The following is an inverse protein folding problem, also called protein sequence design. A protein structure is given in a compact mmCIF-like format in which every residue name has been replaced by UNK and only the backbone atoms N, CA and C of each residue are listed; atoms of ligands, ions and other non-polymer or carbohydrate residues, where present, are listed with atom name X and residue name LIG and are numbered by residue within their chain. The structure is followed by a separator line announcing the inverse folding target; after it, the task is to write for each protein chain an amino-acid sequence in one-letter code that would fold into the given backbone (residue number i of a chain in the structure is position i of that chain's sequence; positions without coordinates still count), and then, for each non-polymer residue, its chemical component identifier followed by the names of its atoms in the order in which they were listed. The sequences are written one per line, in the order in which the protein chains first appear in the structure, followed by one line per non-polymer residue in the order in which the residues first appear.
data_IF_539672460964
#
_entry.id   IF_539672460964
#
_cell.length_a   1.000
_cell.length_b   1.000
_cell.length_c   1.000
_cell.angle_alpha   90.00
_cell.angle_beta   90.00
_cell.angle_gamma   90.00
#
_symmetry.space_group_name_H-M   'P 1'
#
loop_
_entity.id
_entity.type
_entity.pdbx_description
1 polymer ?
#
# COMPACT_ATOMS: atom_id res chain seq x y z
N UNK A 1 19.65 22.21 45.24
CA UNK A 1 19.45 21.51 45.34
C UNK A 1 18.14 21.04 44.74
N UNK A 2 17.47 21.20 43.91
CA UNK A 2 16.38 21.09 43.72
C UNK A 2 15.99 19.44 44.40
N UNK A 3 15.04 20.03 45.71
CA UNK A 3 14.35 18.65 45.80
C UNK A 3 13.68 17.18 45.12
N UNK A 4 14.25 16.39 45.14
CA UNK A 4 13.57 15.16 44.30
C UNK A 4 12.28 15.73 44.17
N UNK A 5 11.37 15.46 45.32
CA UNK A 5 9.90 15.88 44.91
C UNK A 5 9.26 16.90 44.04
N UNK A 6 10.46 17.71 43.70
CA UNK A 6 9.62 19.06 42.92
C UNK A 6 9.89 18.62 41.90
N UNK A 7 11.47 17.81 40.76
CA UNK A 7 11.49 17.13 40.19
C UNK A 7 10.61 15.81 39.69
N UNK A 8 10.01 14.83 40.66
CA UNK A 8 8.76 14.05 40.22
C UNK A 8 7.46 14.59 39.65
N UNK A 9 7.34 15.82 40.43
CA UNK A 9 6.50 16.40 40.18
C UNK A 9 6.07 17.12 39.01
N UNK A 10 7.29 17.67 38.52
CA UNK A 10 7.40 18.35 37.71
C UNK A 10 7.11 17.30 36.72
N UNK A 11 7.90 16.31 36.32
CA UNK A 11 7.48 15.58 35.41
C UNK A 11 6.42 14.72 35.09
N UNK A 12 5.86 14.26 36.17
CA UNK A 12 4.75 13.82 36.25
C UNK A 12 3.03 14.72 35.43
N UNK A 13 3.87 16.61 35.67
CA UNK A 13 2.57 17.31 35.28
C UNK A 13 3.19 17.90 33.67
N UNK A 14 4.61 17.48 33.61
CA UNK A 14 4.63 17.53 31.89
C UNK A 14 4.37 16.43 31.26
N UNK A 15 4.59 15.61 31.70
CA UNK A 15 4.50 14.20 31.25
C UNK A 15 2.61 13.99 30.69
N UNK A 16 1.91 14.04 31.63
CA UNK A 16 0.38 14.37 31.65
C UNK A 16 0.19 15.46 30.24
N UNK A 17 0.47 16.41 30.50
CA UNK A 17 -0.06 17.40 29.49
C UNK A 17 0.72 16.82 28.02
N UNK A 18 1.61 16.08 28.07
CA UNK A 18 2.10 15.77 26.51
C UNK A 18 1.16 14.94 25.86
N UNK A 19 1.47 13.95 26.59
CA UNK A 19 0.16 12.91 26.40
C UNK A 19 -1.22 13.12 26.36
N UNK A 20 -1.67 14.09 26.68
CA UNK A 20 -3.24 15.23 26.31
C UNK A 20 -3.17 15.20 25.05
N UNK A 21 -1.79 16.10 25.21
CA UNK A 21 -1.98 17.07 23.54
C UNK A 21 -1.71 15.95 22.22
N UNK A 22 -1.05 15.00 22.70
CA UNK A 22 -0.55 14.29 21.46
C UNK A 22 -1.82 13.28 21.56
N UNK A 23 -2.48 12.62 22.12
CA UNK A 23 -3.72 12.13 22.46
C UNK A 23 -5.18 12.88 21.74
N UNK A 24 -5.27 13.99 21.70
CA UNK A 24 -5.85 14.81 21.44
C UNK A 24 -5.59 15.28 19.81
N UNK A 25 -4.43 15.45 19.02
CA UNK A 25 -3.95 15.30 18.28
C UNK A 25 -3.93 14.57 16.99
N UNK A 26 -3.63 13.04 17.87
CA UNK A 26 -3.72 11.90 16.96
C UNK A 26 -5.01 11.69 16.93
N UNK A 27 -5.71 11.84 17.73
CA UNK A 27 -7.36 11.16 17.37
C UNK A 27 -8.17 12.27 16.45
N UNK A 28 -7.73 13.67 16.60
CA UNK A 28 -8.38 14.76 15.36
C UNK A 28 -7.97 14.53 14.21
N UNK A 29 -6.43 14.09 14.35
CA UNK A 29 -5.83 13.95 12.26
C UNK A 29 -6.34 12.27 12.09
N UNK A 30 -6.65 11.47 12.89
CA UNK A 30 -7.03 10.15 12.34
C UNK A 30 -7.93 10.45 11.17
N UNK A 31 -9.09 11.14 11.04
CA UNK A 31 -9.81 10.42 9.77
C UNK A 31 -9.16 11.24 8.74
N UNK A 32 -8.43 11.85 8.55
CA UNK A 32 -8.08 12.71 7.37
C UNK A 32 -6.50 12.05 7.30
N UNK A 33 -5.68 11.56 8.14
CA UNK A 33 -4.37 10.31 7.66
C UNK A 33 -5.01 8.78 7.34
N UNK A 34 -6.20 8.28 7.53
CA UNK A 34 -7.26 6.91 7.37
C UNK A 34 -7.61 7.23 5.65
N UNK A 35 -8.03 8.50 5.77
CA UNK A 35 -8.85 8.97 4.17
C UNK A 35 -7.40 9.37 3.01
N UNK A 36 -6.49 8.89 3.46
CA UNK A 36 -5.48 9.95 2.44
C UNK A 36 -4.55 8.55 2.27
N UNK A 37 -4.17 7.16 3.59
CA UNK A 37 -3.84 6.59 3.46
C UNK A 37 -4.55 5.50 1.78
N UNK A 38 -5.99 5.64 2.51
CA UNK A 38 -6.79 4.50 1.73
C UNK A 38 -6.95 5.22 0.21
N UNK A 39 -6.69 6.51 -0.19
CA UNK A 39 -6.50 7.29 -1.14
C UNK A 39 -5.11 6.73 -2.25
N UNK A 40 -4.17 6.93 -1.52
CA UNK A 40 -2.89 6.43 -1.29
C UNK A 40 -2.16 5.02 -1.93
N UNK A 41 -3.60 4.19 -1.44
CA UNK A 41 -3.30 2.55 -1.84
C UNK A 41 -4.23 2.54 -3.46
N UNK A 42 -5.10 2.89 -3.31
CA UNK A 42 -5.84 3.56 -4.66
C UNK A 42 -4.70 3.89 -5.99
N UNK A 43 -4.50 4.98 -5.27
CA UNK A 43 -3.51 5.61 -6.19
C UNK A 43 -1.95 4.81 -7.02
N UNK A 44 -1.34 3.87 -5.98
CA UNK A 44 -0.36 2.89 -5.86
C UNK A 44 -0.54 2.04 -6.67
N UNK A 45 -2.02 1.61 -6.57
CA UNK A 45 -2.71 0.27 -7.76
C UNK A 45 -2.46 1.16 -9.49
N UNK A 46 -3.37 2.64 -9.25
CA UNK A 46 -3.42 3.17 -10.78
C UNK A 46 -2.05 3.05 -11.33
N UNK A 47 -1.34 3.56 -10.62
CA UNK A 47 0.69 3.64 -11.22
C UNK A 47 1.07 2.90 -11.44
N UNK A 48 0.53 1.09 -11.05
CA UNK A 48 0.79 0.46 -11.46
C UNK A 48 0.64 0.09 -12.81
N UNK A 49 -0.61 0.59 -13.34
CA UNK A 49 -1.32 0.33 -14.57
C UNK A 49 -1.12 1.65 -15.57
N UNK A 50 -0.06 2.29 -15.03
CA UNK A 50 0.58 3.90 -15.25
C UNK A 50 -0.16 4.90 -15.91
N UNK A 51 -1.40 4.54 -14.97
CA UNK A 51 -2.45 5.98 -14.31
C UNK A 51 -1.95 6.70 -13.89
N UNK A 52 -1.57 7.82 -13.87
CA UNK A 52 -1.13 9.12 -13.12
C UNK A 52 -1.78 10.46 -13.03
N UNK A 53 -2.16 10.45 -12.21
CA UNK A 53 -3.33 12.44 -12.13
C UNK A 53 -2.31 12.55 -10.59
N UNK A 54 -2.81 14.26 -10.83
CA UNK A 54 -2.54 15.38 -9.52
C UNK A 54 -4.03 15.37 -8.62
N UNK A 55 -4.85 15.39 -9.60
CA UNK A 55 -6.85 15.49 -8.79
C UNK A 55 -7.09 14.52 -8.39
N UNK A 56 -7.14 14.26 -6.98
CA UNK A 56 -8.19 13.44 -6.16
C UNK A 56 -9.31 12.88 -6.60
N UNK A 57 -10.14 13.75 -7.34
CA UNK A 57 -11.35 13.30 -7.88
C UNK A 57 -11.23 12.43 -8.57
N UNK A 58 -10.33 12.75 -10.17
CA UNK A 58 -10.06 11.81 -10.92
C UNK A 58 -9.26 10.67 -10.57
N UNK A 59 -8.61 10.69 -9.44
CA UNK A 59 -8.25 9.35 -9.32
C UNK A 59 -9.20 8.17 -8.72
N UNK A 60 -9.94 8.53 -7.69
CA UNK A 60 -11.51 8.25 -7.28
C UNK A 60 -11.97 7.29 -7.80
N UNK A 61 -12.39 8.68 -9.19
CA UNK A 61 -13.30 8.35 -10.05
C UNK A 61 -12.64 7.11 -11.22
N UNK A 62 -11.77 7.51 -11.55
CA UNK A 62 -11.28 6.22 -12.55
C UNK A 62 -11.17 4.93 -11.57
N UNK A 63 -10.34 4.93 -10.32
CA UNK A 63 -10.33 3.37 -9.62
C UNK A 63 -11.84 2.83 -9.36
N UNK A 64 -13.04 3.93 -8.92
CA UNK A 64 -14.03 3.70 -9.08
C UNK A 64 -14.81 3.06 -9.90
N UNK A 65 -14.73 3.58 -11.88
CA UNK A 65 -15.15 2.98 -12.88
C UNK A 65 -14.32 2.14 -13.44
N UNK A 66 -12.72 1.97 -12.77
CA UNK A 66 -12.01 1.03 -14.08
C UNK A 66 -11.47 -0.20 -13.13
N UNK A 67 -11.83 -0.26 -11.94
CA UNK A 67 -10.81 -1.57 -11.13
C UNK A 67 -11.63 -2.41 -10.47
N UNK A 68 -12.11 -3.18 -10.21
CA UNK A 68 -12.88 -4.68 -9.32
C UNK A 68 -11.77 -5.06 -8.82
N UNK A 69 -12.06 -5.58 -7.54
CA UNK A 69 -11.86 -5.48 -6.62
C UNK A 69 -11.90 -7.10 -5.68
N UNK A 70 -11.19 -7.80 -6.06
CA UNK A 70 -11.78 -9.39 -5.64
C UNK A 70 -10.67 -9.82 -4.58
N UNK A 71 -10.70 -10.87 -4.30
CA UNK A 71 -10.39 -11.66 -2.80
C UNK A 71 -10.14 -13.30 -3.59
N UNK A 72 -9.13 -14.26 -3.73
CA UNK A 72 -8.59 -15.07 -4.22
C UNK A 72 -7.78 -16.12 -3.06
N UNK A 73 -8.01 -17.53 -2.51
CA UNK A 73 -7.67 -18.44 -2.23
C UNK A 73 -6.24 -19.12 -2.93
N UNK A 74 -5.54 -19.68 -2.35
CA UNK A 74 -4.35 -20.18 -3.16
C UNK A 74 -4.69 -21.21 -4.13
N UNK A 75 -6.04 -21.41 -4.33
CA UNK A 75 -6.43 -22.18 -5.32
C UNK A 75 -6.79 -21.22 -6.65
N UNK A 76 -6.79 -20.27 -6.63
CA UNK A 76 -7.46 -18.85 -7.38
C UNK A 76 -8.79 -18.77 -7.99
N UNK A 77 -9.27 -19.54 -6.12
CA UNK A 77 -11.18 -19.40 -5.82
C UNK A 77 -11.28 -17.84 -5.19
N UNK A 78 -12.52 -17.39 -5.51
CA UNK A 78 -13.17 -16.42 -5.52
C UNK A 78 -13.60 -16.77 -3.73
N UNK A 79 -12.92 -15.83 -2.89
CA UNK A 79 -14.02 -15.70 -1.50
C UNK A 79 -14.71 -14.65 -1.52
N UNK A 80 -15.88 -14.73 -2.06
CA UNK A 80 -16.99 -13.52 -1.85
C UNK A 80 -17.46 -13.10 -0.39
N UNK A 81 -17.90 -11.80 -0.11
CA UNK A 81 -17.76 -11.01 0.70
C UNK A 81 -16.68 -10.63 1.95
N UNK A 82 -15.53 -10.50 1.08
CA UNK A 82 -14.76 -10.61 1.81
C UNK A 82 -13.74 -9.02 0.95
N UNK A 83 -13.54 -8.19 2.19
CA UNK A 83 -13.27 -6.73 1.42
C UNK A 83 -11.67 -6.99 1.03
N UNK A 84 -11.53 -6.64 -0.49
CA UNK A 84 -10.15 -6.27 -0.70
C UNK A 84 -8.87 -5.59 0.09
N UNK A 85 -9.79 -4.40 -0.16
CA UNK A 85 -8.56 -3.40 0.87
C UNK A 85 -8.84 -3.60 2.35
N UNK A 86 -8.78 -3.89 3.28
CA UNK A 86 -8.92 -4.74 4.81
C UNK A 86 -8.10 -5.56 4.53
N UNK A 87 -7.85 -6.22 3.69
CA UNK A 87 -6.76 -7.18 3.68
C UNK A 87 -5.17 -6.67 4.06
N UNK A 88 -4.67 -6.89 5.05
CA UNK A 88 -3.31 -6.57 5.00
C UNK A 88 -1.88 -8.06 4.98
N UNK A 89 -1.34 -7.57 3.37
CA UNK A 89 -0.89 -8.60 2.61
C UNK A 89 0.54 -9.02 3.75
N UNK A 90 1.00 -8.66 4.48
CA UNK A 90 2.18 -8.66 5.32
C UNK A 90 1.63 -9.87 6.15
N UNK A 91 0.38 -9.92 6.69
CA UNK A 91 -0.26 -10.60 7.86
C UNK A 91 -0.87 -11.76 6.82
N UNK A 92 -1.16 -11.91 6.00
CA UNK A 92 -1.78 -13.04 4.91
C UNK A 92 -0.29 -13.89 4.40
N UNK A 93 0.84 -13.13 4.23
CA UNK A 93 1.61 -13.82 3.79
C UNK A 93 2.59 -14.58 4.90
N UNK A 94 2.27 -14.35 6.60
CA UNK A 94 2.75 -15.71 7.46
C UNK A 94 1.77 -16.00 7.69
N UNK A 95 0.91 -16.73 7.20
CA UNK A 95 0.11 -18.06 7.13
C UNK A 95 0.19 -18.77 6.05
N UNK A 96 -0.14 -20.25 6.79
CA UNK A 96 0.30 -20.90 5.93
C UNK A 96 -0.98 -20.54 4.16
N UNK A 97 0.07 -21.05 2.91
CA UNK A 97 -0.75 -21.15 2.00
C UNK A 97 -2.08 -21.37 1.37
N UNK A 98 -2.66 -22.44 2.17
CA UNK A 98 -3.89 -22.79 2.22
C UNK A 98 -4.77 -21.66 3.01
N UNK A 99 -4.66 -21.00 3.95
CA UNK A 99 -5.67 -20.22 4.77
C UNK A 99 -5.35 -18.24 4.23
N UNK A 100 -4.43 -18.15 3.50
CA UNK A 100 -4.48 -16.65 2.47
C UNK A 100 -5.37 -16.50 2.10
N UNK A 101 -5.65 -15.22 2.42
CA UNK A 101 -6.50 -14.56 1.41
C UNK A 101 -5.75 -13.22 0.78
N UNK A 102 -5.78 -13.43 -0.90
CA UNK A 102 -5.06 -12.77 -1.83
C UNK A 102 -6.15 -11.70 -2.35
N UNK A 103 -5.68 -10.73 -1.94
CA UNK A 103 -6.32 -9.59 -2.78
C UNK A 103 -5.63 -9.52 -4.41
N UNK A 104 -6.87 -9.21 -5.56
CA UNK A 104 -6.50 -9.11 -7.16
C UNK A 104 -7.11 -7.76 -7.47
N UNK A 105 -6.51 -7.33 -7.77
CA UNK A 105 -7.61 -5.70 -8.36
C UNK A 105 -7.49 -6.21 -10.23
N UNK A 106 -7.85 -6.08 -10.32
CA UNK A 106 -8.55 -6.11 -12.31
C UNK A 106 -9.15 -4.59 -12.67
N UNK A 107 -7.97 -3.78 -13.39
CA UNK A 107 -7.99 -2.61 -14.29
C UNK A 107 -8.33 -2.75 -15.67
N UNK A 108 -9.65 -2.36 -16.20
CA UNK A 108 -9.80 -2.32 -17.33
C UNK A 108 -9.50 -0.99 -18.13
N UNK A 109 -8.62 -0.81 -18.90
CA UNK A 109 -8.09 0.37 -19.49
C UNK A 109 -8.91 0.66 -21.26
N UNK A 110 -8.80 1.85 -21.57
CA UNK A 110 -8.94 2.43 -22.60
C UNK A 110 -9.38 1.63 -24.02
N UNK A 111 -8.53 0.93 -23.78
CA UNK A 111 -8.32 0.17 -24.84
C UNK A 111 -9.39 -1.18 -24.73
N UNK A 112 -9.98 -1.53 -23.71
CA UNK A 112 -10.78 -2.34 -23.29
C UNK A 112 -9.83 -4.09 -22.97
N UNK A 113 -8.39 -3.54 -23.04
CA UNK A 113 -8.17 -4.80 -22.27
C UNK A 113 -7.91 -4.71 -20.75
N UNK A 114 -7.70 -6.12 -19.95
CA UNK A 114 -7.80 -6.54 -18.29
C UNK A 114 -5.99 -6.67 -17.91
N UNK A 115 -5.92 -5.74 -17.05
CA UNK A 115 -5.02 -6.11 -16.10
C UNK A 115 -4.92 -6.67 -14.92
N UNK A 116 -4.25 -7.58 -14.54
CA UNK A 116 -4.03 -7.92 -13.32
C UNK A 116 -3.46 -7.45 -12.27
N UNK A 117 -3.51 -6.79 -11.32
CA UNK A 117 -2.64 -5.95 -10.07
C UNK A 117 -2.52 -6.80 -9.30
N UNK A 118 -1.49 -7.60 -8.91
CA UNK A 118 -1.03 -8.45 -7.86
C UNK A 118 -0.27 -7.65 -6.91
N UNK A 119 -1.07 -7.03 -5.55
CA UNK A 119 0.15 -6.39 -4.33
C UNK A 119 0.75 -7.59 -4.05
N UNK A 120 2.19 -6.59 -3.53
CA UNK A 120 3.39 -7.35 -2.91
C UNK A 120 4.02 -6.28 -1.75
N UNK A 121 4.37 -7.81 -1.22
CA UNK A 121 5.30 -7.08 0.18
C UNK A 121 6.22 -7.72 0.44
N UNK A 122 7.13 -6.99 1.03
CA UNK A 122 8.59 -7.52 1.16
C UNK A 122 9.39 -6.88 2.20
N UNK A 123 10.42 -7.56 3.03
CA UNK A 123 11.18 -6.52 3.85
C UNK A 123 12.85 -5.67 2.85
N UNK A 124 12.83 -4.81 3.45
CA UNK A 124 14.06 -3.94 2.78
C UNK A 124 15.12 -3.98 3.99
N UNK A 125 16.36 -3.35 3.81
CA UNK A 125 17.25 -3.27 4.53
C UNK A 125 16.81 -2.19 6.07
N UNK A 126 15.99 -1.31 6.19
CA UNK A 126 15.47 -0.49 7.21
C UNK A 126 13.83 -0.58 7.24
N UNK A 127 13.35 -1.28 6.84
CA UNK A 127 11.64 -1.17 6.94
C UNK A 127 10.81 -1.76 5.93
N UNK A 128 9.86 -2.01 5.87
CA UNK A 128 8.89 -2.58 5.04
C UNK A 128 8.90 -1.94 3.13
N UNK A 129 8.73 -3.22 2.21
CA UNK A 129 8.67 -2.68 1.24
C UNK A 129 7.30 -3.08 0.84
N UNK A 130 6.71 -2.10 -0.21
CA UNK A 130 5.47 -2.97 -0.95
C UNK A 130 5.57 -2.43 -2.52
N UNK A 131 4.30 -3.10 -2.49
CA UNK A 131 4.13 -2.50 -4.08
C UNK A 131 3.00 -3.10 -5.01
N UNK A 132 3.01 -3.26 -6.15
CA UNK A 132 1.77 -3.45 -7.13
C UNK A 132 2.36 -3.69 -8.64
N UNK A 133 2.27 -5.23 -8.73
CA UNK A 133 2.85 -5.95 -10.13
C UNK A 133 1.44 -5.45 -10.91
N UNK A 134 1.32 -5.41 -11.94
CA UNK A 134 0.17 -5.69 -13.13
C UNK A 134 0.71 -6.07 -14.16
N UNK A 135 -0.36 -6.96 -14.68
CA UNK A 135 0.13 -8.04 -15.69
C UNK A 135 -1.01 -8.59 -17.14
N UNK A 136 -0.56 -8.01 -18.13
CA UNK A 136 -1.29 -8.51 -19.12
C UNK A 136 -2.37 -9.28 -19.30
N UNK A 137 -3.20 -9.67 -19.85
CA UNK A 137 -4.20 -10.96 -20.38
C UNK A 137 -3.31 -12.50 -20.57
N UNK A 138 -2.03 -12.35 -20.87
CA UNK A 138 -1.77 -13.47 -20.91
C UNK A 138 -0.57 -14.09 -19.72
N UNK A 139 -1.00 -13.80 -18.55
CA UNK A 139 -1.18 -13.75 -17.05
C UNK A 139 0.31 -13.96 -17.15
N UNK A 140 1.11 -13.45 -18.22
CA UNK A 140 2.96 -13.77 -17.89
C UNK A 140 3.74 -11.95 -17.81
N UNK A 141 3.33 -11.38 -18.99
CA UNK A 141 4.26 -10.45 -19.16
C UNK A 141 3.42 -9.19 -18.43
N UNK A 142 4.55 -8.48 -17.22
CA UNK A 142 4.45 -7.28 -16.68
C UNK A 142 3.91 -6.11 -17.46
N UNK A 143 2.91 -6.06 -17.47
CA UNK A 143 2.35 -4.25 -18.35
C UNK A 143 2.99 -3.06 -17.15
N UNK A 144 3.02 -3.51 -15.78
CA UNK A 144 3.38 -2.30 -14.89
C UNK A 144 3.84 -2.76 -13.76
N UNK A 145 4.86 -1.84 -12.91
CA UNK A 145 5.02 -1.87 -11.92
C UNK A 145 4.98 -0.66 -10.82
N UNK A 146 4.60 -1.03 -9.87
CA UNK A 146 4.73 0.58 -8.53
C UNK A 146 5.33 -0.20 -7.64
N UNK A 147 6.81 0.66 -6.64
CA UNK A 147 7.44 -0.23 -5.54
C UNK A 147 7.38 1.38 -5.19
N UNK A 148 6.84 0.92 -3.45
CA UNK A 148 7.41 2.18 -2.58
C UNK A 148 7.77 0.90 -1.17
N UNK A 149 8.44 2.04 0.14
CA UNK A 149 9.12 1.48 0.90
C UNK A 149 8.76 2.80 2.39
N UNK A 150 9.07 2.35 3.35
CA UNK A 150 8.86 3.05 4.89
C UNK A 150 10.19 3.55 5.12
N UNK A 151 10.90 3.78 4.89
CA UNK A 151 11.99 4.05 5.22
C UNK A 151 13.82 3.71 5.09
N UNK A 152 13.21 3.17 3.65
CA UNK A 152 14.79 3.23 3.07
C UNK A 152 15.41 4.57 2.54
N UNK A 153 16.89 4.17 2.24
CA UNK A 153 17.86 4.91 2.25
C UNK A 153 17.81 6.07 0.92
N UNK A 154 17.47 7.18 0.88
CA UNK A 154 17.66 8.07 -0.30
C UNK A 154 19.11 7.92 -1.01
N UNK A 155 18.91 7.80 -2.58
CA UNK A 155 19.84 7.38 -3.05
C UNK A 155 20.49 5.91 -3.62
N UNK A 156 19.74 5.34 -2.48
CA UNK A 156 20.02 3.93 -2.21
C UNK A 156 19.35 3.17 -2.31
N UNK A 157 18.54 2.42 -1.39
CA UNK A 157 17.32 1.57 -1.49
C UNK A 157 16.01 2.44 -1.87
N UNK A 158 16.00 3.50 -1.35
CA UNK A 158 14.81 4.46 -1.63
C UNK A 158 14.66 4.55 -3.49
N UNK A 159 15.63 4.79 -4.07
CA UNK A 159 15.48 4.22 -6.08
C UNK A 159 14.15 3.45 -6.62
N UNK A 160 13.57 2.36 -5.48
CA UNK A 160 12.73 1.59 -5.88
C UNK A 160 11.51 2.18 -6.12
N UNK A 161 11.30 3.52 -5.76
CA UNK A 161 10.18 4.07 -5.64
C UNK A 161 10.34 5.11 -7.10
N UNK A 162 11.43 5.44 -8.32
CA UNK A 162 11.67 5.98 -8.87
C UNK A 162 11.33 5.60 -10.17
N UNK A 163 10.47 6.28 -11.32
CA UNK A 163 9.97 5.90 -12.65
C UNK A 163 11.36 4.73 -13.35
N UNK A 164 12.45 5.34 -12.93
CA UNK A 164 13.87 4.79 -13.99
C UNK A 164 13.56 3.10 -13.26
N UNK A 165 13.40 3.03 -12.15
CA UNK A 165 13.56 1.76 -11.48
C UNK A 165 12.47 0.69 -12.08
N UNK A 166 11.30 1.69 -11.68
CA UNK A 166 9.80 0.49 -12.13
C UNK A 166 10.00 0.53 -13.67
N UNK A 167 9.89 1.18 -14.31
CA UNK A 167 9.80 0.79 -15.91
C UNK A 167 10.78 -0.06 -16.41
N UNK A 168 11.73 -1.01 -15.57
CA UNK A 168 12.70 -1.72 -15.83
C UNK A 168 11.87 -3.19 -16.06
N UNK A 169 10.84 -3.45 -15.40
CA UNK A 169 10.02 -4.34 -15.38
C UNK A 169 8.92 -4.67 -16.26
N UNK A 170 8.68 -3.57 -17.49
CA UNK A 170 7.81 -3.18 -18.47
C UNK A 170 8.22 -4.51 -19.42
N UNK A 171 6.91 -5.23 -19.74
CA UNK A 171 7.29 -6.42 -20.88
C UNK A 171 8.34 -7.77 -20.47
N UNK A 172 8.38 -7.92 -19.68
CA UNK A 172 9.25 -8.69 -18.71
C UNK A 172 8.22 -10.12 -18.39
N UNK A 173 8.59 -11.17 -18.42
CA UNK A 173 7.74 -12.47 -18.53
C UNK A 173 8.17 -12.91 -16.74
N UNK A 174 6.95 -13.01 -16.71
CA UNK A 174 7.29 -13.60 -14.98
C UNK A 174 7.88 -15.09 -14.82
N UNK A 175 6.99 -16.23 -15.99
CA UNK A 175 7.14 -17.67 -16.22
C UNK A 175 8.50 -17.21 -17.69
N UNK A 176 9.61 -18.10 -17.64
CA UNK A 176 10.42 -18.40 -18.83
C UNK A 176 9.44 -19.43 -20.00
#
# INVERSE_FOLDING_TARGET
MHSNRYTFIYAIVLSVITAVLLAFASEGLRPAQEANIALDKKTSILRSVRVTSTDRKVLEQTYAERVEEMVVNSKGEELSGVNAQSIVLKDELAKPVEQRRLPLYVYTGDDGKKRYVVPMSGVGLWGPIWGYVSIEEDFNTVYGAFFDHKSETPGLGAEISEKPFQEQFQGKKIMG
#
